data_IF_736422277543
#
_entry.id   IF_736422277543
#
_cell.length_a   1.000
_cell.length_b   1.000
_cell.length_c   1.000
_cell.angle_alpha   90.00
_cell.angle_beta   90.00
_cell.angle_gamma   90.00
#
_symmetry.space_group_name_H-M   'P 1'
#
loop_
_entity.id
_entity.type
_entity.pdbx_description
1 polymer ?
#
# COMPACT_ATOMS: atom_id res chain seq x y z
N UNK A 1 8.47 -6.18 -4.50
CA UNK A 1 8.30 -5.24 -3.54
C UNK A 1 7.38 -4.30 -4.25
N UNK A 2 6.20 -4.56 -3.92
CA UNK A 2 4.90 -2.95 -3.95
C UNK A 2 5.52 -2.13 -3.15
N UNK A 3 5.79 -0.80 -4.00
CA UNK A 3 5.70 0.52 -3.33
C UNK A 3 3.99 1.33 -3.27
N UNK A 4 3.81 1.65 -2.31
CA UNK A 4 2.49 2.03 -1.70
C UNK A 4 2.84 3.64 -1.16
N UNK A 5 2.01 4.33 -1.52
CA UNK A 5 1.99 5.87 -1.65
C UNK A 5 0.84 6.38 -0.86
N UNK A 6 1.28 7.22 0.31
CA UNK A 6 -0.30 7.78 0.90
C UNK A 6 -0.40 9.12 0.14
N UNK A 7 -1.82 9.42 -0.41
CA UNK A 7 -2.16 10.34 -1.00
C UNK A 7 -3.35 10.64 -0.32
N UNK A 8 -3.09 11.63 0.11
CA UNK A 8 -4.14 12.25 1.88
C UNK A 8 -4.16 11.70 2.71
N UNK A 9 -5.48 10.76 2.59
CA UNK A 9 -5.63 9.70 3.17
C UNK A 9 -5.88 8.48 2.70
N UNK A 10 -5.87 8.15 1.34
CA UNK A 10 -5.79 6.57 0.97
C UNK A 10 -4.32 6.00 0.63
N UNK A 11 -3.92 4.98 0.89
CA UNK A 11 -2.96 4.58 0.16
C UNK A 11 -3.50 4.04 -1.04
N UNK A 12 -2.59 4.28 -1.75
CA UNK A 12 -2.38 4.26 -3.23
C UNK A 12 -0.98 3.21 -4.01
N UNK A 13 -1.01 2.25 -4.67
CA UNK A 13 -0.01 1.41 -5.19
C UNK A 13 0.22 1.90 -5.56
N UNK A 14 1.59 2.32 -6.06
CA UNK A 14 2.36 2.60 -7.14
C UNK A 14 3.74 1.93 -7.88
N UNK A 15 3.21 0.64 -8.22
CA UNK A 15 4.13 0.01 -8.25
C UNK A 15 5.55 0.07 -9.56
N UNK A 16 4.89 1.60 -10.35
CA UNK A 16 5.69 2.45 -11.55
C UNK A 16 6.22 3.48 -10.97
N UNK A 17 6.57 3.31 -9.06
CA UNK A 17 7.51 4.61 -9.14
C UNK A 17 6.99 5.90 -9.25
N UNK A 18 5.81 6.63 -9.64
CA UNK A 18 5.35 7.58 -10.43
C UNK A 18 5.13 8.85 -9.89
N UNK A 19 4.60 8.20 -8.50
CA UNK A 19 4.09 9.06 -7.42
C UNK A 19 5.18 10.23 -6.64
N UNK A 20 4.42 11.50 -6.65
CA UNK A 20 5.43 12.56 -6.02
C UNK A 20 4.50 12.39 -4.03
N UNK A 21 5.79 11.69 -2.89
CA UNK A 21 5.09 11.59 -1.55
C UNK A 21 5.66 10.84 -0.94
N UNK A 22 5.18 10.35 0.17
CA UNK A 22 6.15 9.24 1.22
C UNK A 22 5.68 8.19 0.73
N UNK A 23 6.47 7.33 0.55
CA UNK A 23 6.24 5.55 0.02
C UNK A 23 6.76 4.88 0.83
N UNK A 24 5.96 3.74 1.37
CA UNK A 24 5.75 2.49 1.95
C UNK A 24 6.06 1.25 1.26
N UNK A 25 7.22 0.23 1.49
CA UNK A 25 7.19 -0.76 1.23
C UNK A 25 6.61 -2.31 1.08
N UNK A 26 5.75 -3.02 0.76
CA UNK A 26 5.03 -3.95 1.13
C UNK A 26 5.60 -5.36 -0.04
N UNK A 27 5.31 -6.41 0.67
CA UNK A 27 4.96 -7.66 -0.29
C UNK A 27 4.10 -7.87 -1.35
N UNK A 28 3.60 -7.65 -2.87
CA UNK A 28 2.37 -8.19 -3.32
C UNK A 28 1.35 -9.14 -2.91
N UNK A 29 1.57 -9.51 -1.54
CA UNK A 29 0.84 -11.23 -1.26
C UNK A 29 -0.41 -10.26 -0.25
N UNK A 30 -1.24 -10.30 -0.53
CA UNK A 30 -2.94 -9.97 0.51
C UNK A 30 -2.50 -10.43 1.85
N UNK A 31 -1.97 -11.61 2.22
CA UNK A 31 -1.31 -11.79 3.66
C UNK A 31 -0.20 -10.89 4.05
N UNK A 32 0.30 -10.59 3.48
CA UNK A 32 1.32 -9.54 4.29
C UNK A 32 0.69 -7.70 4.05
N UNK A 33 -0.56 -7.65 3.23
CA UNK A 33 -1.32 -6.33 3.14
C UNK A 33 -1.90 -6.80 4.66
N UNK A 34 -2.71 -7.72 4.58
CA UNK A 34 -3.87 -7.80 5.46
C UNK A 34 -3.34 -7.50 7.14
N UNK A 35 -1.95 -8.21 7.17
CA UNK A 35 -1.17 -7.99 8.10
C UNK A 35 -0.99 -6.54 8.52
N UNK A 36 -0.71 -6.07 7.46
CA UNK A 36 0.18 -4.25 7.39
C UNK A 36 -0.77 -3.30 8.01
N UNK A 37 -2.26 -3.52 7.45
CA UNK A 37 -3.35 -3.11 7.94
C UNK A 37 -3.76 -3.01 9.31
N UNK A 38 -4.05 -4.68 10.06
CA UNK A 38 -4.11 -4.49 11.10
C UNK A 38 -3.29 -4.66 11.94
N UNK A 39 -2.48 -4.33 11.59
CA UNK A 39 -0.98 -3.62 12.66
C UNK A 39 -1.48 -2.40 12.21
N UNK A 40 -1.62 -1.73 11.43
CA UNK A 40 -1.30 -0.09 10.82
C UNK A 40 -0.02 0.18 11.05
N UNK A 41 0.23 -0.62 9.95
CA UNK A 41 1.77 -0.57 9.66
C UNK A 41 1.91 0.84 8.71
N UNK A 42 1.11 0.87 7.46
CA UNK A 42 0.49 2.18 6.74
C UNK A 42 0.82 3.49 7.45
N UNK A 43 -0.28 3.76 8.39
CA UNK A 43 -0.53 4.79 8.70
C UNK A 43 1.17 5.27 9.61
N UNK A 44 1.50 4.45 10.33
CA UNK A 44 2.85 5.03 11.07
C UNK A 44 4.27 4.54 10.08
N UNK A 45 4.19 4.10 9.24
CA UNK A 45 5.51 4.32 8.50
C UNK A 45 4.93 5.83 7.54
N UNK A 46 3.83 6.18 6.91
CA UNK A 46 3.32 6.83 6.09
C UNK A 46 3.17 8.28 6.95
N UNK A 47 3.49 8.46 8.18
CA UNK A 47 3.10 9.10 8.96
C UNK A 47 1.58 9.80 9.14
N UNK A 48 0.54 9.01 8.38
CA UNK A 48 -1.06 9.42 8.74
C UNK A 48 -1.63 9.70 10.49
N UNK A 49 -2.17 10.59 10.01
CA UNK A 49 -2.92 10.57 11.33
C UNK A 49 -4.11 10.02 11.81
N UNK A 50 -4.55 9.65 10.22
CA UNK A 50 -5.59 9.17 10.46
C UNK A 50 -5.58 7.07 9.81
N UNK A 51 -7.29 6.84 9.84
CA UNK A 51 -6.74 5.48 9.22
C UNK A 51 -6.81 5.43 7.64
N UNK A 52 -6.14 5.49 7.07
CA UNK A 52 -5.57 5.35 5.52
C UNK A 52 -6.39 4.43 4.91
N UNK A 53 -6.89 4.74 4.23
CA UNK A 53 -8.50 3.50 3.33
C UNK A 53 -6.87 3.06 2.44
N UNK A 54 -7.35 1.49 2.81
CA UNK A 54 -6.75 0.65 1.69
C UNK A 54 -7.57 -0.34 0.80
N UNK A 55 -8.83 -0.23 0.78
CA UNK A 55 -9.53 -0.64 -0.22
C UNK A 55 -9.02 -0.83 -1.98
N UNK A 56 -8.75 0.37 -2.10
CA UNK A 56 -8.00 0.79 -3.69
C UNK A 56 -6.72 -0.09 -3.42
N UNK A 57 -6.10 -0.69 -2.76
CA UNK A 57 -4.58 -1.31 -2.30
C UNK A 57 -4.81 -2.41 -2.30
N UNK A 58 -6.11 -2.81 -1.52
CA UNK A 58 -6.09 -4.14 -1.67
C UNK A 58 -6.90 -4.66 -3.04
N UNK A 59 -7.66 -4.23 -3.94
CA UNK A 59 -8.03 -4.23 -5.34
C UNK A 59 -6.73 -4.11 -5.97
N UNK A 60 -5.47 -3.42 -6.11
CA UNK A 60 -4.67 -3.41 -7.01
C UNK A 60 -3.90 -4.65 -6.82
N UNK A 61 -3.34 -4.91 -4.94
CA UNK A 61 -2.83 -6.12 -4.88
C UNK A 61 -3.36 -7.31 -5.30
N UNK A 62 -4.45 -7.92 -5.69
CA UNK A 62 -5.37 -8.75 -6.02
C UNK A 62 -5.47 -9.17 -7.78
N UNK A 63 -5.35 -7.54 -8.57
CA UNK A 63 -4.55 -7.68 -9.75
C UNK A 63 -3.10 -7.93 -9.99
N UNK A 64 -2.22 -7.15 -9.30
CA UNK A 64 -0.67 -7.63 -8.93
C UNK A 64 -0.20 -8.79 -8.89
N UNK A 65 -0.65 -9.52 -8.15
CA UNK A 65 -1.00 -10.81 -8.16
C UNK A 65 -0.13 -12.08 -9.22
N UNK A 66 -0.83 -11.42 -10.11
CA UNK A 66 -0.50 -11.74 -11.66
C UNK A 66 1.14 -11.47 -12.55
N UNK A 67 1.82 -10.91 -11.83
CA UNK A 67 3.02 -10.24 -11.90
C UNK A 67 4.21 -10.58 -11.16
N UNK A 68 4.44 -11.93 -11.99
CA UNK A 68 5.74 -12.12 -11.24
C UNK A 68 6.86 -12.39 -12.64
N UNK A 69 7.80 -12.15 -12.62
CA UNK A 69 9.19 -12.40 -13.15
C UNK A 69 10.19 -13.26 -12.53
#
# INVERSE_FOLDING_TARGET
>A
MLRIVAVEDECVPDPRGTLPGRGAYVHPAVVCLDQAVRRRAFPRALRSAGALDTATLRKAVAGEAGATP
#
